data_IF_721551747970
#
_entry.id   IF_721551747970
#
_cell.length_a   1.000
_cell.length_b   1.000
_cell.length_c   1.000
_cell.angle_alpha   90.00
_cell.angle_beta   90.00
_cell.angle_gamma   90.00
#
_symmetry.space_group_name_H-M   'P 1'
#
loop_
_entity.id
_entity.type
_entity.pdbx_description
1 polymer ?
#
# COMPACT_ATOMS: atom_id res chain seq x y z
N UNK A 1 -14.00 -3.63 7.87
CA UNK A 1 -12.82 -3.82 7.05
C UNK A 1 -12.04 -4.77 5.87
N UNK A 2 -13.37 -5.63 5.58
CA UNK A 2 -13.14 -6.42 4.54
C UNK A 2 -12.30 -5.75 2.99
N UNK A 3 -12.81 -4.43 2.94
CA UNK A 3 -13.11 -3.65 1.53
C UNK A 3 -11.17 -3.05 1.86
N UNK A 4 -11.41 -2.30 3.01
CA UNK A 4 -9.41 -1.73 3.39
C UNK A 4 -8.91 -2.84 3.01
N UNK A 5 -8.81 -3.94 3.62
CA UNK A 5 -7.68 -5.58 3.03
C UNK A 5 -7.61 -5.17 1.94
N UNK A 6 -8.72 -5.16 1.11
CA UNK A 6 -8.83 -5.96 -0.35
C UNK A 6 -7.75 -4.34 -0.99
N UNK A 7 -8.03 -3.36 -0.88
CA UNK A 7 -7.15 -2.17 -1.03
C UNK A 7 -5.67 -2.04 -0.99
N UNK A 8 -5.75 -2.44 0.34
CA UNK A 8 -3.86 -2.98 1.04
C UNK A 8 -3.44 -3.73 -0.14
N UNK A 9 -4.26 -5.14 -0.23
CA UNK A 9 -3.69 -6.33 -0.85
C UNK A 9 -2.96 -5.92 -2.55
N UNK A 10 -4.04 -5.21 -2.95
CA UNK A 10 -3.86 -4.43 -3.90
C UNK A 10 -2.99 -3.64 -4.22
N UNK A 11 -2.46 -2.45 -3.22
CA UNK A 11 -1.18 -1.34 -3.10
C UNK A 11 -0.44 -2.06 -3.19
N UNK A 12 -0.26 -3.37 -1.97
CA UNK A 12 1.64 -3.79 -1.75
C UNK A 12 2.02 -4.60 -3.33
N UNK A 13 0.71 -5.13 -3.58
CA UNK A 13 1.49 -5.80 -5.07
C UNK A 13 1.51 -5.30 -6.20
N UNK A 14 1.15 -3.76 -6.44
CA UNK A 14 1.19 -2.77 -7.33
C UNK A 14 2.62 -2.70 -6.74
N UNK A 15 3.36 -2.28 -5.61
CA UNK A 15 4.07 -1.46 -4.62
C UNK A 15 5.63 -2.41 -5.14
N UNK A 16 5.24 -3.94 -4.92
CA UNK A 16 6.51 -5.32 -5.23
C UNK A 16 6.82 -4.85 -6.53
N UNK A 17 5.96 -4.91 -7.54
CA UNK A 17 6.26 -4.92 -9.06
C UNK A 17 6.95 -3.43 -9.48
N UNK A 18 6.56 -2.35 -8.90
CA UNK A 18 7.61 -1.28 -9.12
C UNK A 18 8.79 -1.59 -8.64
N UNK A 19 8.87 -1.71 -7.10
CA UNK A 19 9.93 -1.96 -6.44
C UNK A 19 11.23 -2.92 -7.07
N UNK A 20 11.08 -3.84 -7.50
CA UNK A 20 11.64 -4.35 -8.81
C UNK A 20 12.20 -3.61 -9.44
N UNK A 21 11.65 -3.18 -10.01
CA UNK A 21 12.02 -2.40 -11.71
C UNK A 21 12.50 -1.34 -10.81
N UNK A 22 12.34 -0.72 -9.94
CA UNK A 22 13.03 0.44 -9.42
C UNK A 22 14.43 0.02 -8.94
N UNK A 23 15.00 -0.91 -8.35
CA UNK A 23 16.16 -1.85 -7.78
C UNK A 23 16.97 -1.90 -9.31
N UNK A 24 16.10 -2.39 -10.50
CA UNK A 24 16.70 -2.21 -11.78
C UNK A 24 17.19 -0.95 -12.43
N UNK A 25 17.05 0.34 -11.92
CA UNK A 25 17.20 1.61 -11.91
C UNK A 25 16.02 2.29 -12.46
N UNK A 26 14.71 1.55 -12.78
CA UNK A 26 13.76 2.63 -13.46
C UNK A 26 13.05 3.70 -12.79
N UNK A 27 13.54 4.93 -12.99
CA UNK A 27 13.49 6.06 -11.93
C UNK A 27 11.43 5.96 -12.06
N UNK A 28 11.56 5.79 -13.10
CA UNK A 28 9.53 5.94 -13.01
C UNK A 28 9.08 4.65 -12.41
N UNK A 29 9.28 3.66 -12.45
CA UNK A 29 9.01 2.69 -11.02
C UNK A 29 9.34 2.79 -9.93
N UNK A 30 10.64 3.90 -9.55
CA UNK A 30 10.57 4.21 -8.41
C UNK A 30 10.12 5.58 -7.96
N UNK A 31 9.24 6.20 -8.88
CA UNK A 31 8.44 7.46 -8.68
C UNK A 31 7.11 6.94 -7.98
N UNK A 32 7.08 5.64 -9.06
CA UNK A 32 5.14 5.00 -8.48
C UNK A 32 5.28 4.50 -6.61
N UNK A 33 6.37 3.67 -6.83
CA UNK A 33 6.45 3.39 -5.89
C UNK A 33 6.64 3.75 -4.53
N UNK A 34 7.41 5.24 -4.34
CA UNK A 34 7.07 6.47 -3.79
C UNK A 34 5.53 6.73 -3.18
N UNK A 35 5.06 6.91 -4.38
CA UNK A 35 3.59 7.12 -4.16
C UNK A 35 2.82 6.26 -3.71
N UNK A 36 3.04 4.47 -3.87
CA UNK A 36 2.49 3.37 -3.62
C UNK A 36 2.52 3.41 -2.20
N UNK A 37 3.60 3.59 -1.44
CA UNK A 37 3.71 3.63 0.22
C UNK A 37 3.13 4.77 0.48
N UNK A 38 2.80 6.21 -0.04
CA UNK A 38 1.92 6.90 0.96
C UNK A 38 1.11 6.45 1.18
N UNK A 39 0.12 5.90 -0.03
CA UNK A 39 -1.10 5.41 -0.18
C UNK A 39 -1.06 4.18 1.17
N UNK A 40 -0.30 3.21 1.04
CA UNK A 40 -0.40 2.65 2.30
C UNK A 40 -0.65 2.64 3.20
N UNK A 41 -0.01 3.59 3.63
CA UNK A 41 0.35 4.51 5.11
C UNK A 41 -1.04 4.68 5.27
N UNK A 42 -1.72 5.76 4.53
CA UNK A 42 -3.27 5.85 5.15
C UNK A 42 -4.21 4.45 5.08
N UNK A 43 -4.29 3.73 4.17
CA UNK A 43 -4.70 2.32 4.17
C UNK A 43 -4.75 1.84 5.43
N UNK A 44 -2.94 1.73 5.59
CA UNK A 44 -2.74 0.93 7.41
C UNK A 44 -3.28 1.76 8.70
N UNK A 45 -3.54 3.01 8.12
CA UNK A 45 -4.02 3.78 9.67
C UNK A 45 -5.65 3.43 9.70
N UNK A 46 -6.30 3.86 8.27
CA UNK A 46 -7.78 3.31 8.26
C UNK A 46 -7.64 2.04 8.64
N UNK A 47 -7.33 1.15 8.37
CA UNK A 47 -7.39 -0.26 8.95
C UNK A 47 -7.42 -0.72 10.56
N UNK A 48 -6.21 0.17 11.01
CA UNK A 48 -6.57 0.11 12.16
C UNK A 48 -7.17 0.76 12.80
N UNK A 49 -7.67 2.09 13.03
CA UNK A 49 -8.63 2.62 13.23
C UNK A 49 -10.44 1.78 13.28
N UNK A 50 -10.53 1.10 11.75
CA UNK A 50 -11.43 0.32 11.86
C UNK A 50 -11.60 -1.46 12.68
N UNK A 51 -10.22 -1.86 12.69
CA UNK A 51 -9.83 -2.95 13.65
C UNK A 51 -10.48 -2.74 15.24
N UNK A 52 -9.54 -1.44 15.33
CA UNK A 52 -10.48 -1.05 16.97
C UNK A 52 -11.68 -0.76 17.19
N UNK A 53 -12.45 -0.37 16.37
CA UNK A 53 -13.95 -0.30 16.64
C UNK A 53 -14.73 -1.43 16.14
N UNK A 54 -14.37 -2.29 15.21
CA UNK A 54 -14.96 -3.94 15.62
C UNK A 54 -14.50 -4.41 17.02
N UNK A 55 -13.28 -3.83 17.94
CA UNK A 55 -12.92 -4.60 19.50
C UNK A 55 -14.09 -4.18 20.72
N UNK A 56 -14.90 -3.05 20.22
CA UNK A 56 -15.74 -2.19 21.09
C UNK A 56 -17.13 -2.33 20.53
#
# INVERSE_FOLDING_TARGET
MKEVIAKINEVVAALQADLAKAAEGNKAAGARARKATLELEKLGKEFRKASIAELK
#
